data_IF_617037397215
#
_entry.id   IF_617037397215
#
_cell.length_a   1.000
_cell.length_b   1.000
_cell.length_c   1.000
_cell.angle_alpha   90.00
_cell.angle_beta   90.00
_cell.angle_gamma   90.00
#
_symmetry.space_group_name_H-M   'P 1'
#
loop_
_entity.id
_entity.type
_entity.pdbx_description
1 polymer ?
#
# COMPACT_ATOMS: atom_id res chain seq x y z
N UNK A 1 -11.77 -46.49 -11.46
CA UNK A 1 -10.23 -46.15 -11.37
C UNK A 1 -10.21 -44.73 -10.55
N UNK A 2 -9.92 -44.64 -9.08
CA UNK A 2 -9.89 -43.30 -8.66
C UNK A 2 -9.29 -42.75 -8.66
N UNK A 3 -8.48 -41.72 -9.24
CA UNK A 3 -7.50 -40.61 -9.74
C UNK A 3 -7.07 -40.79 -8.16
N UNK A 4 -6.08 -41.02 -8.05
CA UNK A 4 -5.34 -40.56 -6.31
C UNK A 4 -4.47 -39.24 -7.03
N UNK A 5 -5.26 -38.19 -6.58
CA UNK A 5 -4.21 -36.61 -6.46
C UNK A 5 -3.34 -36.83 -5.09
N UNK A 6 -2.03 -36.75 -6.00
CA UNK A 6 -0.98 -36.59 -4.76
C UNK A 6 -0.78 -35.96 -3.62
N UNK A 7 -0.63 -36.71 -2.66
CA UNK A 7 -1.11 -35.52 -1.78
C UNK A 7 -0.59 -34.39 -1.01
N UNK A 8 -0.99 -33.53 -0.92
CA UNK A 8 -0.66 -31.89 -0.30
C UNK A 8 0.39 -32.36 0.53
N UNK A 9 1.37 -31.05 0.47
CA UNK A 9 2.50 -31.17 1.34
C UNK A 9 2.69 -29.82 1.30
N UNK A 10 3.40 -28.71 2.76
CA UNK A 10 4.51 -27.68 2.65
C UNK A 10 4.60 -27.51 1.07
N UNK A 11 5.91 -28.50 0.83
CA UNK A 11 6.31 -27.76 -0.12
C UNK A 11 5.74 -27.51 -1.58
N UNK A 12 4.61 -28.26 -2.07
CA UNK A 12 3.44 -28.47 -2.90
C UNK A 12 2.71 -27.72 -2.74
N UNK A 13 1.99 -27.14 -1.33
CA UNK A 13 1.15 -26.10 -1.42
C UNK A 13 1.45 -24.70 -1.56
N UNK A 14 2.45 -24.03 -0.74
CA UNK A 14 3.07 -23.41 -1.10
C UNK A 14 3.89 -22.85 -2.07
N UNK A 15 4.33 -23.85 -2.93
CA UNK A 15 5.05 -24.03 -3.92
C UNK A 15 6.73 -23.32 -3.99
N UNK A 16 7.00 -23.88 -3.20
CA UNK A 16 8.34 -23.55 -2.45
C UNK A 16 9.34 -23.31 -3.56
N UNK A 17 9.91 -24.64 -4.48
CA UNK A 17 10.49 -24.88 -5.34
C UNK A 17 10.47 -23.58 -6.13
N UNK A 18 9.59 -23.06 -6.78
CA UNK A 18 9.36 -22.32 -7.92
C UNK A 18 9.20 -20.60 -7.11
N UNK A 19 8.84 -20.40 -5.61
CA UNK A 19 9.26 -19.23 -5.05
C UNK A 19 11.04 -18.94 -4.76
N UNK A 20 11.48 -20.28 -4.66
CA UNK A 20 13.02 -19.70 -4.35
C UNK A 20 13.74 -19.44 -5.55
N UNK A 21 13.25 -20.22 -6.88
CA UNK A 21 13.95 -20.63 -8.00
C UNK A 21 13.60 -19.02 -8.43
N UNK A 22 13.16 -17.57 -7.89
CA UNK A 22 12.88 -16.22 -8.75
C UNK A 22 13.81 -15.03 -8.23
N UNK A 23 14.66 -15.68 -7.58
CA UNK A 23 15.91 -14.98 -7.07
C UNK A 23 17.14 -15.09 -7.89
N UNK A 24 17.26 -13.99 -8.82
CA UNK A 24 18.28 -13.67 -9.87
C UNK A 24 18.88 -13.06 -10.07
N UNK A 25 20.49 -13.07 -9.07
CA UNK A 25 21.15 -12.17 -8.95
C UNK A 25 21.87 -11.22 -10.60
N UNK A 26 22.13 -10.24 -10.80
CA UNK A 26 22.23 -10.05 -11.98
C UNK A 26 23.70 -9.95 -12.34
N UNK A 27 24.46 -9.54 -11.35
CA UNK A 27 25.68 -9.65 -11.00
C UNK A 27 26.25 -11.07 -11.09
N UNK A 28 27.46 -11.77 -11.95
CA UNK A 28 27.46 -13.28 -12.17
C UNK A 28 27.30 -13.57 -13.35
N UNK A 29 26.41 -12.99 -14.28
CA UNK A 29 25.47 -13.59 -15.57
C UNK A 29 26.72 -13.52 -16.25
N UNK A 30 27.97 -12.52 -15.83
CA UNK A 30 29.21 -12.67 -17.04
C UNK A 30 29.97 -13.41 -16.58
N UNK A 31 30.18 -14.12 -15.48
CA UNK A 31 31.20 -15.30 -15.37
C UNK A 31 32.07 -14.88 -14.05
N UNK A 32 31.40 -13.79 -13.51
CA UNK A 32 31.82 -12.72 -12.43
C UNK A 32 31.30 -13.79 -11.06
N UNK A 33 32.20 -13.76 -9.98
CA UNK A 33 31.48 -13.72 -8.55
C UNK A 33 30.28 -12.56 -8.43
N UNK A 34 29.32 -13.60 -8.11
CA UNK A 34 28.42 -12.59 -7.53
C UNK A 34 28.28 -11.77 -6.62
N UNK A 35 27.76 -10.53 -6.11
CA UNK A 35 27.70 -9.64 -4.82
C UNK A 35 26.79 -10.25 -4.22
N UNK A 36 27.43 -10.04 -3.04
CA UNK A 36 26.57 -10.89 -1.80
C UNK A 36 25.43 -10.43 -1.77
N UNK A 37 25.04 -9.18 -1.43
CA UNK A 37 24.28 -8.31 -0.92
C UNK A 37 22.89 -7.75 -2.08
N UNK A 38 23.16 -8.31 -3.17
CA UNK A 38 22.07 -8.44 -4.69
C UNK A 38 21.46 -9.31 -3.92
N UNK A 39 21.38 -10.52 -3.66
CA UNK A 39 20.27 -11.43 -2.63
C UNK A 39 19.53 -10.57 -2.04
N UNK A 40 20.08 -10.35 -0.93
CA UNK A 40 19.23 -9.47 -0.18
C UNK A 40 18.58 -8.48 -0.66
N UNK A 41 18.58 -8.08 -1.50
CA UNK A 41 18.05 -6.43 -2.03
C UNK A 41 17.29 -7.13 -2.71
N UNK A 42 17.15 -8.44 -3.57
CA UNK A 42 16.22 -8.87 -4.71
C UNK A 42 15.13 -9.20 -3.43
N UNK A 43 15.55 -10.24 -2.34
CA UNK A 43 14.76 -11.27 -1.52
C UNK A 43 13.27 -9.98 -0.76
N UNK A 44 14.02 -9.11 -0.27
CA UNK A 44 13.60 -7.86 0.80
C UNK A 44 12.39 -7.55 -0.34
N UNK A 45 13.01 -6.61 -1.67
CA UNK A 45 11.58 -6.20 -2.72
C UNK A 45 10.68 -7.16 -3.25
N UNK A 46 10.93 -8.42 -2.80
CA UNK A 46 9.85 -9.23 -3.60
C UNK A 46 9.27 -9.57 -2.00
N UNK A 47 9.31 -9.57 -1.32
CA UNK A 47 8.70 -9.56 -0.06
C UNK A 47 7.48 -8.39 -0.04
N UNK A 48 8.12 -7.61 -0.10
CA UNK A 48 7.38 -6.04 -0.40
C UNK A 48 6.26 -6.71 -1.33
N UNK A 49 6.45 -6.82 -2.68
CA UNK A 49 5.11 -6.81 -3.34
C UNK A 49 4.75 -8.09 -2.83
N UNK A 50 4.56 -8.99 -2.46
CA UNK A 50 4.26 -10.26 -1.81
C UNK A 50 3.14 -9.34 -0.57
N UNK A 51 3.53 -8.87 0.63
CA UNK A 51 2.97 -8.23 1.25
C UNK A 51 1.85 -7.09 0.58
N UNK A 52 1.76 -6.04 -0.58
CA UNK A 52 1.25 -5.15 -1.18
C UNK A 52 0.14 -6.14 -1.90
N UNK A 53 0.56 -7.40 -2.38
CA UNK A 53 -0.45 -8.09 -3.26
C UNK A 53 -1.57 -8.31 -1.35
N UNK A 54 -0.94 -8.61 -0.69
CA UNK A 54 -1.98 -9.33 0.73
C UNK A 54 -2.49 -8.12 1.10
N UNK A 55 -1.96 -6.81 1.20
CA UNK A 55 -2.65 -5.76 1.69
C UNK A 55 -3.92 -5.71 0.75
N UNK A 56 -3.69 -5.55 -0.67
CA UNK A 56 -4.91 -5.31 -1.61
C UNK A 56 -5.70 -6.21 -1.62
N UNK A 57 -5.89 -7.65 -0.83
CA UNK A 57 -6.65 -8.78 -0.84
C UNK A 57 -7.18 -8.55 0.43
N UNK A 58 -6.74 -7.65 1.43
CA UNK A 58 -7.35 -7.43 2.71
C UNK A 58 -8.58 -6.39 2.95
N UNK A 59 -7.68 -5.26 1.57
CA UNK A 59 -8.33 -3.90 1.75
C UNK A 59 -9.76 -3.74 0.57
N UNK A 60 -9.75 -4.79 -0.45
CA UNK A 60 -10.23 -5.23 -1.61
C UNK A 60 -11.72 -6.52 -1.56
N UNK A 61 -10.85 -7.35 -1.23
CA UNK A 61 -11.53 -8.28 -1.14
C UNK A 61 -11.05 -9.28 -2.32
N UNK A 62 -11.92 -10.25 -2.87
CA UNK A 62 -11.16 -11.20 -3.88
C UNK A 62 -11.35 -10.17 -5.16
N UNK A 63 -10.27 -10.07 -5.85
CA UNK A 63 -10.27 -9.32 -7.07
C UNK A 63 -10.96 -9.74 -8.45
N UNK A 64 -11.46 -11.32 -8.60
CA UNK A 64 -12.67 -11.28 -9.33
C UNK A 64 -14.11 -11.22 -9.10
N UNK A 65 -14.15 -10.61 -7.53
CA UNK A 65 -15.31 -10.16 -7.30
C UNK A 65 -15.68 -8.77 -6.38
N UNK A 66 -15.18 -7.59 -7.95
CA UNK A 66 -14.73 -6.35 -6.94
C UNK A 66 -16.15 -5.96 -5.86
N UNK A 67 -15.89 -5.40 -4.91
CA UNK A 67 -16.86 -5.19 -3.74
C UNK A 67 -17.24 -6.26 -3.11
N UNK A 68 -16.77 -7.60 -3.24
CA UNK A 68 -17.05 -8.35 -2.20
C UNK A 68 -16.00 -8.79 -1.61
N UNK A 69 -16.59 -9.11 0.16
CA UNK A 69 -15.33 -9.25 1.15
C UNK A 69 -13.97 -8.11 1.02
N UNK A 70 -13.01 -8.28 2.14
CA UNK A 70 -12.52 -7.72 2.21
C UNK A 70 -12.66 -6.12 3.40
N UNK A 71 -11.99 -5.38 3.53
CA UNK A 71 -12.56 -3.39 4.23
C UNK A 71 -13.61 -2.94 3.37
N UNK A 72 -13.67 -3.19 2.07
CA UNK A 72 -14.56 -1.97 1.29
C UNK A 72 -16.03 -2.86 1.53
N UNK A 73 -15.90 -4.69 0.96
CA UNK A 73 -17.22 -5.03 1.07
C UNK A 73 -17.88 -5.38 2.48
N UNK A 74 -17.10 -5.64 3.51
CA UNK A 74 -17.28 -5.24 4.61
C UNK A 74 -17.92 -3.65 5.29
N UNK A 75 -17.66 -3.00 4.76
CA UNK A 75 -18.14 -1.06 4.67
C UNK A 75 -19.29 -1.37 3.68
N UNK A 76 -19.54 -1.93 3.02
CA UNK A 76 -21.00 -1.92 1.93
C UNK A 76 -21.66 -3.03 2.79
N UNK A 77 -21.76 -3.82 3.46
CA UNK A 77 -22.75 -5.03 4.02
C UNK A 77 -23.05 -4.36 5.61
N UNK A 78 -21.86 -3.38 6.07
CA UNK A 78 -23.18 -2.29 7.06
C UNK A 78 -22.45 -3.25 8.48
N UNK A 79 -20.91 -4.11 8.32
CA UNK A 79 -20.17 -5.01 9.19
C UNK A 79 -19.30 -4.78 10.08
N UNK A 80 -19.21 -3.31 10.88
CA UNK A 80 -18.07 -2.36 11.44
C UNK A 80 -16.99 -3.62 11.75
N UNK A 81 -17.44 -4.52 12.63
CA UNK A 81 -16.62 -5.51 13.73
C UNK A 81 -15.91 -6.16 12.58
N UNK A 82 -16.32 -6.61 11.73
CA UNK A 82 -15.48 -6.99 10.45
C UNK A 82 -14.21 -6.48 9.92
N UNK A 83 -14.78 -5.22 9.79
CA UNK A 83 -13.81 -4.11 9.04
C UNK A 83 -12.82 -3.68 10.64
N UNK A 84 -12.79 -4.02 11.46
CA UNK A 84 -12.12 -3.67 12.47
C UNK A 84 -11.14 -5.13 12.86
N UNK A 85 -11.49 -6.48 12.25
CA UNK A 85 -10.17 -7.34 12.39
C UNK A 85 -9.87 -7.00 10.93
N UNK A 86 -9.96 -6.72 9.82
CA UNK A 86 -9.36 -6.92 8.63
C UNK A 86 -8.34 -5.73 8.75
N UNK A 87 -8.93 -4.38 9.21
CA UNK A 87 -8.00 -3.16 9.16
C UNK A 87 -6.66 -3.27 10.59
N UNK A 88 -7.06 -4.34 11.67
CA UNK A 88 -6.47 -4.64 12.53
C UNK A 88 -5.02 -5.83 12.03
N UNK A 89 -5.21 -6.62 10.85
CA UNK A 89 -4.29 -7.25 9.88
C UNK A 89 -3.34 -6.13 8.84
N UNK A 90 -4.42 -5.46 7.96
CA UNK A 90 -3.53 -4.05 7.23
C UNK A 90 -2.22 -3.61 8.72
N UNK A 91 -2.83 -2.86 9.37
CA UNK A 91 -1.73 -2.47 10.52
C UNK A 91 -0.73 -3.22 10.92
N UNK A 92 -0.69 -4.81 11.05
CA UNK A 92 -0.17 -5.46 11.42
C UNK A 92 0.93 -5.60 10.44
N UNK A 93 0.17 -5.72 9.12
CA UNK A 93 1.53 -6.24 7.94
C UNK A 93 2.27 -4.70 7.85
N UNK A 94 1.61 -3.56 7.69
CA UNK A 94 2.35 -2.33 7.99
C UNK A 94 3.62 -2.18 8.78
N UNK A 95 3.24 -2.95 10.17
CA UNK A 95 4.17 -2.85 11.20
C UNK A 95 5.25 -3.63 10.84
N UNK A 96 5.28 -4.82 9.87
CA UNK A 96 6.14 -5.64 9.46
C UNK A 96 7.18 -5.22 8.79
N UNK A 97 6.31 -4.26 7.42
CA UNK A 97 6.90 -3.49 6.85
C UNK A 97 8.08 -2.37 7.30
N UNK A 98 7.17 -2.10 8.18
CA UNK A 98 8.45 -1.15 8.96
C UNK A 98 9.56 -1.82 9.40
N UNK A 99 9.46 -2.61 10.01
CA UNK A 99 10.63 -3.26 10.72
C UNK A 99 11.06 -4.32 9.55
N UNK A 100 11.05 -4.52 8.38
CA UNK A 100 11.73 -5.21 7.43
C UNK A 100 12.85 -4.06 6.53
N UNK A 101 12.63 -2.78 6.97
CA UNK A 101 13.69 -1.93 6.95
C UNK A 101 14.47 -2.06 7.37
N UNK A 102 14.83 -2.17 8.70
CA UNK A 102 15.74 -2.65 9.38
C UNK A 102 16.96 -4.14 9.18
N UNK A 103 16.50 -5.05 8.39
CA UNK A 103 17.10 -5.81 7.12
C UNK A 103 17.70 -4.96 6.01
N UNK A 104 17.34 -4.14 5.48
CA UNK A 104 17.70 -3.63 4.25
C UNK A 104 19.07 -2.67 4.81
N UNK A 105 18.43 -1.93 5.77
CA UNK A 105 19.29 -0.87 6.45
C UNK A 105 20.76 -1.37 6.84
N UNK A 106 20.84 -2.87 7.12
CA UNK A 106 22.10 -3.39 7.42
C UNK A 106 23.24 -3.60 5.72
N UNK A 107 22.71 -3.60 4.85
CA UNK A 107 23.25 -3.06 3.59
C UNK A 107 24.27 -1.71 3.59
N UNK A 108 25.14 -2.03 3.37
CA UNK A 108 26.45 -0.36 3.59
C UNK A 108 26.05 0.33 2.45
N UNK A 109 26.25 1.43 2.37
CA UNK A 109 26.64 2.17 0.75
C UNK A 109 27.44 1.74 0.35
N UNK A 110 28.42 0.97 0.43
CA UNK A 110 29.59 0.68 -0.46
C UNK A 110 29.15 -1.02 -1.10
N UNK A 111 28.41 -1.62 -0.66
CA UNK A 111 27.47 -2.77 -0.92
C UNK A 111 26.65 -2.70 -1.69
N UNK A 112 25.76 -1.82 -1.45
CA UNK A 112 24.52 -1.20 -2.13
C UNK A 112 25.49 -0.46 -3.73
N UNK A 113 26.88 0.28 -3.54
CA UNK A 113 27.55 0.72 -4.99
C UNK A 113 27.91 -0.22 -5.53
N UNK A 114 28.37 -1.58 -5.25
CA UNK A 114 28.93 -2.45 -5.97
C UNK A 114 28.21 -3.46 -6.88
N UNK A 115 26.62 -3.35 -6.96
CA UNK A 115 25.70 -3.93 -7.85
C UNK A 115 24.91 -2.71 -8.14
N UNK A 116 24.97 -1.33 -7.81
CA UNK A 116 23.69 -0.64 -8.24
C UNK A 116 23.91 -0.17 -9.72
N UNK A 117 24.93 0.00 -10.35
CA UNK A 117 24.89 -0.26 -11.86
C UNK A 117 23.90 -1.36 -12.99
N UNK A 118 24.41 -2.07 -12.21
CA UNK A 118 23.73 -3.55 -13.13
C UNK A 118 21.69 -3.31 -12.42
N UNK A 119 20.94 -2.33 -12.24
CA UNK A 119 20.27 -2.00 -11.93
C UNK A 119 19.51 -1.18 -12.65
N UNK A 120 20.35 -0.79 -13.57
CA UNK A 120 19.72 0.33 -14.59
C UNK A 120 18.84 1.28 -14.39
N UNK A 121 17.62 0.91 -15.08
CA UNK A 121 16.54 2.12 -14.68
C UNK A 121 15.60 1.25 -13.61
N UNK A 122 16.05 0.25 -13.12
CA UNK A 122 14.88 -0.49 -11.78
C UNK A 122 15.09 0.40 -10.80
N UNK A 123 13.71 0.96 -10.63
CA UNK A 123 13.59 1.17 -9.45
C UNK A 123 12.37 1.36 -8.12
N UNK A 124 12.06 1.44 -7.37
CA UNK A 124 10.79 1.49 -6.23
C UNK A 124 9.72 2.40 -7.01
N UNK A 125 10.46 3.12 -7.25
CA UNK A 125 8.93 4.16 -7.87
C UNK A 125 8.32 3.47 -9.05
N UNK A 126 8.63 2.00 -9.61
CA UNK A 126 7.66 1.72 -10.31
C UNK A 126 7.11 0.34 -9.44
N UNK A 127 7.20 0.23 -8.48
CA UNK A 127 6.17 -0.61 -8.03
C UNK A 127 4.82 -0.32 -8.06
N UNK A 128 4.03 -0.71 -9.41
CA UNK A 128 2.82 -1.10 -9.28
C UNK A 128 1.75 -1.25 -8.72
N UNK A 129 2.24 -2.32 -7.47
CA UNK A 129 1.32 -2.34 -6.31
C UNK A 129 0.93 -1.96 -5.58
N UNK A 130 2.04 -1.02 -4.85
CA UNK A 130 2.19 0.28 -3.69
C UNK A 130 1.17 1.47 -4.34
N UNK A 131 1.53 1.70 -5.80
CA UNK A 131 0.85 2.74 -6.16
C UNK A 131 -0.80 2.21 -6.72
N UNK A 132 -1.44 0.61 -6.42
CA UNK A 132 -2.55 0.49 -6.64
C UNK A 132 -3.58 0.77 -5.04
N UNK A 133 -1.96 0.30 -4.23
CA UNK A 133 -2.68 0.33 -2.65
C UNK A 133 -2.83 1.97 -2.29
N UNK A 134 -2.11 2.78 -2.89
CA UNK A 134 -2.74 4.07 -2.34
C UNK A 134 -4.03 4.65 -3.08
N UNK A 135 -4.50 4.12 -4.18
CA UNK A 135 -5.53 4.44 -5.56
C UNK A 135 -6.63 4.16 -4.27
N UNK A 136 -6.80 2.48 -4.06
CA UNK A 136 -7.67 1.66 -3.09
C UNK A 136 -7.68 2.27 -1.97
N UNK A 137 -6.26 3.15 -1.21
CA UNK A 137 -7.10 3.63 -0.04
C UNK A 137 -7.39 5.07 -0.63
N UNK A 138 -7.63 5.71 -0.86
CA UNK A 138 -8.41 7.18 -1.55
C UNK A 138 -7.54 7.91 -2.42
N UNK A 139 -6.28 7.39 -2.13
CA UNK A 139 -5.19 8.77 -2.91
C UNK A 139 -5.12 8.68 -4.28
N UNK A 140 -5.19 9.91 -4.56
CA UNK A 140 -5.56 10.50 -6.23
C UNK A 140 -4.72 11.71 -5.98
N UNK A 141 -3.55 11.08 -7.22
CA UNK A 141 -2.98 12.78 -7.95
C UNK A 141 -2.57 11.95 -9.24
N UNK A 142 -1.60 12.90 -9.95
CA UNK A 142 -1.63 12.81 -11.54
C UNK A 142 -0.10 12.04 -11.45
N UNK A 143 0.09 11.61 -10.68
CA UNK A 143 1.16 11.04 -10.24
C UNK A 143 1.04 8.90 -9.73
N UNK A 144 -0.01 8.47 -9.89
CA UNK A 144 -0.38 7.13 -9.30
C UNK A 144 -0.04 6.63 -10.77
N UNK A 145 -0.22 7.04 -12.15
CA UNK A 145 0.48 6.51 -13.50
C UNK A 145 1.71 6.87 -13.91
N UNK A 146 3.09 6.65 -13.76
CA UNK A 146 4.15 6.98 -15.00
C UNK A 146 3.25 7.40 -15.89
N UNK A 147 4.14 8.27 -16.61
CA UNK A 147 4.20 8.75 -18.02
C UNK A 147 4.98 7.52 -18.79
N UNK A 148 4.26 7.04 -20.08
CA UNK A 148 4.24 6.31 -20.81
C UNK A 148 4.08 4.62 -20.39
N UNK A 149 3.58 4.42 -19.36
CA UNK A 149 3.23 2.95 -18.84
C UNK A 149 1.78 3.26 -18.58
N UNK A 150 1.11 3.81 -19.35
CA UNK A 150 -0.60 3.53 -19.36
C UNK A 150 -1.08 2.15 -19.72
N UNK A 151 -0.58 1.82 -20.87
CA UNK A 151 -0.67 0.52 -21.34
C UNK A 151 0.09 -0.70 -21.12
N UNK A 152 0.74 -1.04 -20.15
CA UNK A 152 1.41 -1.86 -19.31
C UNK A 152 0.32 -2.47 -18.47
N UNK A 153 -0.06 -3.70 -18.51
CA UNK A 153 -0.80 -4.22 -17.42
C UNK A 153 -0.79 -4.03 -16.36
N UNK A 154 -0.25 -3.76 -15.59
CA UNK A 154 0.24 -3.77 -13.77
C UNK A 154 -0.19 -2.06 -14.06
N UNK A 155 -0.71 -1.46 -15.15
CA UNK A 155 -0.76 -0.28 -14.24
C UNK A 155 -2.09 0.76 -14.94
N UNK A 156 -2.23 -0.29 -16.13
CA UNK A 156 -3.74 -0.31 -15.64
C UNK A 156 -4.89 -0.65 -14.65
N UNK A 157 -4.05 -1.49 -14.07
CA UNK A 157 -5.04 -1.96 -12.46
C UNK A 157 -4.62 -1.03 -11.49
N UNK A 158 -3.46 -0.17 -11.98
CA UNK A 158 -3.27 1.27 -11.24
C UNK A 158 -4.64 2.62 -11.67
N UNK A 159 -4.67 2.42 -12.65
CA UNK A 159 -5.38 3.42 -13.52
C UNK A 159 -7.00 3.16 -12.82
N UNK A 160 -7.51 1.77 -13.05
CA UNK A 160 -8.84 1.07 -12.87
C UNK A 160 -8.90 0.84 -11.60
N UNK A 161 -8.33 0.84 -10.40
CA UNK A 161 -8.38 1.38 -8.85
C UNK A 161 -8.64 2.76 -8.67
N UNK A 162 -8.21 3.31 -8.97
CA UNK A 162 -8.07 4.93 -9.61
C UNK A 162 -9.71 5.31 -9.59
N UNK A 163 -10.14 5.18 -10.99
CA UNK A 163 -11.74 4.76 -11.18
C UNK A 163 -12.79 4.22 -9.83
N UNK A 164 -12.22 3.84 -9.41
CA UNK A 164 -13.38 2.83 -8.67
C UNK A 164 -13.43 3.47 -7.33
N UNK A 165 -14.71 3.24 -6.27
CA UNK A 165 -14.54 3.67 -4.91
C UNK A 165 -13.55 3.04 -3.83
N UNK A 166 -13.00 4.17 -3.21
CA UNK A 166 -11.68 3.99 -2.42
C UNK A 166 -12.12 3.43 -0.83
N UNK A 167 -11.74 2.96 0.13
CA UNK A 167 -11.70 2.74 1.49
C UNK A 167 -12.27 3.67 1.89
N UNK A 168 -12.24 4.99 1.66
CA UNK A 168 -12.00 5.99 1.92
C UNK A 168 -14.63 6.83 1.66
N UNK A 169 -14.35 6.32 0.18
CA UNK A 169 -15.53 6.39 -0.11
C UNK A 169 -16.42 4.94 0.27
N UNK A 170 -15.46 4.35 0.72
CA UNK A 170 -16.54 3.03 1.33
C UNK A 170 -16.99 3.76 3.03
N UNK A 171 -16.17 3.55 3.75
CA UNK A 171 -16.71 4.52 4.86
C UNK A 171 -17.57 5.41 4.99
N UNK A 172 -17.59 6.17 4.10
CA UNK A 172 -18.94 7.56 3.74
C UNK A 172 -19.63 6.90 3.63
N UNK A 173 -19.93 5.95 2.82
CA UNK A 173 -21.11 5.14 2.10
C UNK A 173 -21.79 4.55 3.49
N UNK A 174 -20.67 3.66 4.52
CA UNK A 174 -21.29 2.95 5.20
C UNK A 174 -22.15 4.34 6.85
N UNK A 175 -21.53 5.44 6.90
CA UNK A 175 -21.78 6.46 7.47
C UNK A 175 -23.45 6.67 6.84
N UNK A 176 -23.43 7.54 5.59
CA UNK A 176 -24.55 7.45 5.18
C UNK A 176 -25.76 6.74 5.21
N UNK A 177 -25.25 4.88 5.15
CA UNK A 177 -26.20 3.72 5.58
C UNK A 177 -27.16 4.09 7.03
N UNK A 178 -26.01 4.18 7.89
CA UNK A 178 -26.25 4.65 9.48
C UNK A 178 -26.83 5.72 9.26
N UNK A 179 -27.13 6.26 8.92
CA UNK A 179 -28.25 7.53 9.13
C UNK A 179 -27.48 9.10 9.29
N UNK A 180 -25.71 9.08 8.84
CA UNK A 180 -25.27 10.53 9.26
C UNK A 180 -25.50 11.56 8.28
N UNK A 181 -25.62 12.58 8.44
CA UNK A 181 -25.83 14.00 7.86
C UNK A 181 -24.48 13.77 6.55
N UNK A 182 -24.10 12.56 6.11
CA UNK A 182 -23.08 13.11 5.11
C UNK A 182 -23.48 14.70 4.16
N UNK A 183 -22.27 15.59 3.63
CA UNK A 183 -22.25 16.63 2.67
C UNK A 183 -22.45 16.04 1.22
N UNK A 184 -23.60 16.53 0.73
CA UNK A 184 -23.53 15.88 -0.78
C UNK A 184 -22.27 15.82 -1.59
N UNK A 185 -21.09 17.23 -1.71
CA UNK A 185 -20.28 16.54 -2.31
C UNK A 185 -19.02 15.95 -1.97
N UNK A 186 -19.59 15.43 -0.89
CA UNK A 186 -18.23 14.22 -0.79
C UNK A 186 -19.16 13.08 -0.93
N UNK A 187 -20.45 13.04 -0.56
CA UNK A 187 -21.54 11.71 -0.86
C UNK A 187 -21.22 11.07 -2.16
N UNK A 188 -21.48 12.09 -3.00
CA UNK A 188 -21.83 12.23 -4.36
C UNK A 188 -20.43 12.58 -5.33
N UNK A 189 -19.29 12.74 -4.14
CA UNK A 189 -17.99 13.13 -4.45
C UNK A 189 -17.76 11.81 -6.27
N UNK A 190 -17.31 12.13 -7.21
CA UNK A 190 -16.70 11.30 -8.53
C UNK A 190 -15.03 10.54 -7.82
N UNK A 191 -15.69 9.18 -7.68
CA UNK A 191 -14.48 8.36 -7.34
C UNK A 191 -12.98 8.33 -7.71
N UNK A 192 -13.09 9.16 -9.02
CA UNK A 192 -11.66 9.18 -9.57
C UNK A 192 -10.92 10.55 -9.39
N UNK A 193 -11.51 11.66 -8.47
CA UNK A 193 -11.47 12.63 -8.02
C UNK A 193 -10.93 12.78 -6.93
N UNK A 194 -9.79 13.44 -6.49
CA UNK A 194 -9.30 14.01 -5.36
C UNK A 194 -10.04 14.61 -4.39
N UNK A 195 -10.35 14.05 -3.40
CA UNK A 195 -11.47 14.50 -2.53
C UNK A 195 -10.74 14.99 -1.15
N UNK A 196 -10.82 17.11 -1.43
CA UNK A 196 -9.94 17.82 -0.16
C UNK A 196 -11.13 17.35 0.96
N UNK A 197 -9.52 17.60 2.38
CA UNK A 197 -9.99 17.89 3.28
C UNK A 197 -11.54 18.62 2.92
N UNK A 198 -12.78 18.21 3.81
CA UNK A 198 -14.25 18.76 4.03
C UNK A 198 -14.63 19.49 5.67
N UNK A 199 -14.51 20.97 6.15
CA UNK A 199 -15.11 21.40 6.81
C UNK A 199 -16.38 20.67 7.63
N UNK A 200 -17.00 20.14 6.69
CA UNK A 200 -18.16 20.13 6.84
C UNK A 200 -18.41 18.36 6.87
N UNK A 201 -17.24 17.90 6.10
CA UNK A 201 -16.81 16.13 6.67
C UNK A 201 -16.59 16.34 8.01
N UNK A 202 -15.89 16.86 9.00
CA UNK A 202 -15.00 17.04 9.88
C UNK A 202 -15.75 16.94 10.63
N UNK A 203 -16.98 17.92 10.61
CA UNK A 203 -18.16 18.11 11.93
C UNK A 203 -19.27 17.01 11.86
N UNK A 204 -19.38 16.22 10.70
CA UNK A 204 -19.70 14.39 10.79
C UNK A 204 -19.19 14.01 11.54
N UNK A 205 -17.68 13.68 11.06
CA UNK A 205 -17.13 12.79 11.90
C UNK A 205 -16.86 13.07 13.44
N UNK A 206 -16.42 14.13 14.04
CA UNK A 206 -17.11 15.00 15.55
C UNK A 206 -18.05 14.51 15.93
N UNK A 207 -19.09 14.56 15.03
CA UNK A 207 -20.49 13.66 15.28
C UNK A 207 -20.60 12.12 15.89
N UNK A 208 -19.92 11.36 15.06
CA UNK A 208 -19.71 10.14 15.01
C UNK A 208 -18.59 9.92 16.19
N UNK A 209 -17.65 10.30 16.10
CA UNK A 209 -17.27 10.24 17.77
C UNK A 209 -18.08 10.16 19.38
N UNK A 210 -19.01 11.03 19.33
CA UNK A 210 -19.67 11.28 20.13
C UNK A 210 -20.82 10.64 20.39
N UNK A 211 -21.51 10.03 19.36
CA UNK A 211 -22.88 9.24 18.79
C UNK A 211 -22.79 7.98 18.46
N UNK A 212 -21.62 7.43 17.49
CA UNK A 212 -21.63 6.21 16.76
C UNK A 212 -20.39 5.83 17.33
N UNK A 213 -20.38 4.89 18.64
CA UNK A 213 -18.98 4.07 18.52
C UNK A 213 -18.33 3.34 17.76
N UNK A 214 -19.54 2.34 16.89
CA UNK A 214 -19.08 1.58 16.10
C UNK A 214 -18.38 2.60 14.47
N UNK A 215 -18.74 3.35 13.66
CA UNK A 215 -18.24 4.09 13.04
C UNK A 215 -17.08 4.57 13.74
N UNK A 216 -17.35 4.96 15.19
CA UNK A 216 -15.92 5.59 15.47
C UNK A 216 -14.66 4.60 15.65
N UNK A 217 -14.95 3.31 16.10
CA UNK A 217 -14.09 2.22 16.26
C UNK A 217 -13.74 2.25 14.28
N UNK A 218 -14.03 2.62 13.61
CA UNK A 218 -13.58 2.54 12.41
C UNK A 218 -12.84 3.00 11.89
N UNK A 219 -12.93 4.67 12.11
CA UNK A 219 -12.51 5.87 11.97
C UNK A 219 -10.85 5.21 12.62
N UNK A 220 -11.08 4.69 13.66
CA UNK A 220 -9.50 4.96 14.63
C UNK A 220 -8.84 3.89 13.74
N UNK A 221 -9.70 2.76 13.70
CA UNK A 221 -8.30 2.01 12.58
C UNK A 221 -8.18 2.41 11.72
N UNK A 222 -8.77 3.06 10.60
CA UNK A 222 -8.45 4.18 9.41
C UNK A 222 -6.99 4.59 9.63
N UNK A 223 -7.34 5.57 10.98
CA UNK A 223 -5.53 6.02 11.15
C UNK A 223 -4.58 5.89 11.57
N UNK A 224 -5.43 4.23 12.03
CA UNK A 224 -3.92 3.49 12.29
C UNK A 224 -2.96 2.62 11.32
N UNK A 225 -3.67 2.53 10.31
CA UNK A 225 -3.45 2.43 8.93
C UNK A 225 -3.01 3.18 8.13
N UNK A 226 -3.31 4.59 8.36
CA UNK A 226 -2.87 5.64 7.75
C UNK A 226 -1.34 6.44 8.49
N UNK A 227 -1.36 6.01 9.60
CA UNK A 227 0.15 6.37 10.37
C UNK A 227 0.93 5.26 9.96
N UNK A 228 0.31 3.91 9.99
CA UNK A 228 1.73 3.14 10.03
C UNK A 228 1.77 2.87 8.33
N UNK A 229 1.36 3.91 6.85
CA UNK A 229 1.78 4.12 5.90
C UNK A 229 2.82 4.95 5.89
N UNK A 230 2.80 6.22 6.60
CA UNK A 230 3.37 7.57 6.93
C UNK A 230 4.66 6.93 7.63
N UNK A 231 4.56 6.09 8.53
CA UNK A 231 5.60 5.99 9.55
C UNK A 231 6.51 4.56 8.41
N UNK A 232 5.97 3.83 7.67
CA UNK A 232 6.72 3.22 6.52
C UNK A 232 7.53 3.77 5.32
N UNK A 233 6.71 4.99 4.82
CA UNK A 233 7.26 5.97 4.35
C UNK A 233 8.48 6.97 4.71
N UNK A 234 8.48 7.58 5.97
CA UNK A 234 9.30 7.46 6.48
C UNK A 234 10.96 7.16 6.94
N UNK A 235 10.68 6.02 6.92
CA UNK A 235 11.76 4.90 7.35
C UNK A 235 12.17 4.49 5.92
N UNK A 236 11.51 4.58 4.64
CA UNK A 236 11.65 4.44 3.53
C UNK A 236 13.05 5.46 3.14
N UNK A 237 12.77 6.69 3.12
CA UNK A 237 12.96 7.77 2.79
C UNK A 237 14.91 7.99 3.85
N UNK A 238 14.47 7.91 4.75
CA UNK A 238 15.65 7.83 5.45
C UNK A 238 16.85 6.90 5.18
N UNK A 239 16.17 5.12 5.06
CA UNK A 239 17.20 4.77 4.25
C UNK A 239 17.74 4.69 3.14
N UNK A 240 16.79 5.56 2.41
CA UNK A 240 17.37 5.80 0.80
C UNK A 240 18.17 6.73 0.83
N UNK A 241 18.25 8.16 2.50
CA UNK A 241 18.99 9.04 2.60
C UNK A 241 20.28 8.11 3.18
N UNK A 242 20.56 7.42 3.89
CA UNK A 242 21.50 6.87 4.37
C UNK A 242 22.70 5.75 3.04
N UNK A 243 21.66 5.04 2.00
CA UNK A 243 22.37 4.56 1.15
C UNK A 243 23.16 5.32 0.10
N UNK A 244 22.08 5.90 -0.70
CA UNK A 244 21.96 6.92 -1.82
C UNK A 244 22.56 8.40 -1.48
N UNK A 245 22.64 9.10 0.04
CA UNK A 245 22.28 10.29 -0.05
C UNK A 245 21.57 11.37 -0.91
N UNK A 246 22.17 12.11 -1.83
CA UNK A 246 21.24 13.26 -2.37
C UNK A 246 21.71 12.65 -4.16
N UNK A 247 22.07 11.33 -4.18
CA UNK A 247 22.23 10.92 -5.88
C UNK A 247 21.21 10.66 -5.99
N UNK A 248 21.03 11.01 -7.25
CA UNK A 248 19.75 10.68 -8.26
C UNK A 248 19.49 9.21 -8.13
N UNK A 249 18.15 8.55 -8.20
CA UNK A 249 17.38 7.51 -8.03
C UNK A 249 17.96 6.63 -9.43
N UNK A 250 17.51 5.33 -9.25
CA UNK A 250 18.18 4.70 -10.58
C UNK A 250 16.73 4.92 -11.53
N UNK A 251 15.42 5.12 -11.36
CA UNK A 251 14.60 5.63 -12.17
C UNK A 251 14.13 7.20 -11.93
N UNK A 252 15.58 7.65 -12.42
CA UNK A 252 15.69 9.41 -13.12
C UNK A 252 15.01 10.21 -12.17
N UNK A 253 14.63 9.98 -10.71
CA UNK A 253 13.96 10.96 -9.70
C UNK A 253 14.83 11.44 -8.94
N UNK A 254 14.81 12.55 -8.39
CA UNK A 254 15.53 12.97 -6.86
C UNK A 254 15.70 12.58 -6.43
N UNK A 255 15.60 11.29 -6.25
CA UNK A 255 16.24 10.06 -4.95
C UNK A 255 15.06 10.50 -3.55
N UNK A 256 16.00 10.42 -2.19
CA UNK A 256 15.51 10.63 -1.09
C UNK A 256 15.04 12.42 -1.25
N UNK A 257 14.85 13.37 -2.07
CA UNK A 257 14.38 14.51 -2.12
C UNK A 257 12.95 14.19 -2.95
N UNK A 258 12.62 13.53 -3.56
CA UNK A 258 10.95 13.49 -4.35
C UNK A 258 10.23 12.81 -2.92
N UNK A 259 11.18 11.60 -2.50
CA UNK A 259 10.53 10.44 -1.68
C UNK A 259 9.85 11.70 -0.30
N UNK A 260 11.09 12.51 0.00
CA UNK A 260 9.96 13.71 1.56
C UNK A 260 9.43 14.11 0.65
N UNK A 261 9.48 14.59 -0.38
CA UNK A 261 8.25 15.66 -0.74
C UNK A 261 7.01 14.70 -0.66
N UNK A 262 6.58 13.59 -0.56
CA UNK A 262 5.68 12.55 -0.03
C UNK A 262 5.26 12.31 1.30
N UNK A 263 5.52 12.52 2.41
CA UNK A 263 5.90 12.90 3.37
C UNK A 263 4.67 14.01 4.37
N UNK A 264 4.34 13.74 5.15
CA UNK A 264 3.59 14.46 5.96
C UNK A 264 1.83 14.65 5.09
N UNK A 265 1.41 13.75 4.07
CA UNK A 265 0.56 13.57 3.10
C UNK A 265 -0.68 12.38 3.79
N UNK A 266 -1.35 12.72 5.08
CA UNK A 266 -2.37 11.58 5.00
C UNK A 266 -3.13 11.13 4.15
N UNK A 267 -3.87 9.76 4.10
CA UNK A 267 -4.59 9.34 3.19
C UNK A 267 -5.85 9.64 3.79
N UNK A 268 -6.33 9.94 4.78
CA UNK A 268 -8.06 10.43 5.55
C UNK A 268 -7.50 11.55 6.34
N UNK A 269 -7.56 12.69 5.44
CA UNK A 269 -7.22 14.05 5.91
C UNK A 269 -8.07 14.48 6.99
N UNK A 270 -9.42 14.29 6.53
CA UNK A 270 -10.79 14.59 7.49
C UNK A 270 -10.79 13.56 8.52
N UNK A 271 -10.04 12.49 8.78
CA UNK A 271 -10.38 12.19 10.36
C UNK A 271 -9.10 12.90 10.92
N UNK A 272 -7.82 13.19 10.64
CA UNK A 272 -6.73 14.14 11.23
C UNK A 272 -7.03 15.41 11.51
N UNK A 273 -7.92 15.91 10.58
CA UNK A 273 -8.40 17.40 10.75
C UNK A 273 -9.78 17.19 12.42
N UNK A 274 -10.27 16.14 12.27
CA UNK A 274 -11.27 15.79 13.24
C UNK A 274 -10.58 16.15 14.60
N UNK A 275 -9.66 15.60 15.06
CA UNK A 275 -8.78 15.52 16.14
C UNK A 275 -8.61 17.39 16.72
N UNK A 276 -8.99 18.09 16.13
CA UNK A 276 -8.10 19.57 16.69
C UNK A 276 -9.96 19.92 17.43
N UNK A 277 -10.81 18.87 17.33
CA UNK A 277 -12.55 19.05 16.99
C UNK A 277 -13.10 18.28 18.36
N UNK A 278 -12.63 17.38 18.38
CA UNK A 278 -12.54 16.19 19.64
C UNK A 278 -12.66 16.65 20.79
#
# INVERSE_FOLDING_TARGET
>A
MTETHPAVTYATYLRVPELLSLQHPRTGEDGRIAEHDELLFITIHQVYELWFQQLLHELRGDARRPGTGGVQGALAEGEPYAVLGLLGRVRTILKTLVAQVDVLETMTPVEFSSFRSRLESASGFQSAQFRELEAVLGRRDDRLVPSGMADDPAWVRVAAAAERPSVWSSYVGMLVARGHDVPSEVRDADPSAAVPASEAMVDVIVSVYRGDEAAMLVAERMLDVDEGLQEWRYRHVKMVERTIGAKQGTGGSSGAAYLASTLFRPVFPDLWAARSRL
#
